data_IF_142402949283
#
_entry.id   IF_142402949283
#
_cell.length_a   1.000
_cell.length_b   1.000
_cell.length_c   1.000
_cell.angle_alpha   90.00
_cell.angle_beta   90.00
_cell.angle_gamma   90.00
#
_symmetry.space_group_name_H-M   'P 1'
#
loop_
_entity.id
_entity.type
_entity.pdbx_description
1 polymer ?
#
# COMPACT_ATOMS: atom_id res chain seq x y z
N UNK A 1 -24.07 -2.62 2.88
CA UNK A 1 -24.18 -1.68 2.82
C UNK A 1 -24.47 -0.68 4.39
N UNK A 2 -25.53 -1.17 5.49
CA UNK A 2 -25.51 -0.86 6.40
C UNK A 2 -24.25 -0.95 7.29
N UNK A 3 -23.70 -2.34 7.09
CA UNK A 3 -22.38 -1.74 7.98
C UNK A 3 -21.14 -1.39 7.95
N UNK A 4 -20.98 -0.90 6.57
CA UNK A 4 -19.96 -0.07 6.08
C UNK A 4 -20.46 1.44 6.54
N UNK A 5 -21.87 1.91 6.25
CA UNK A 5 -22.60 3.20 6.65
C UNK A 5 -22.06 3.28 8.61
N UNK A 6 -22.78 2.49 8.80
CA UNK A 6 -22.38 2.71 10.37
C UNK A 6 -20.95 2.69 10.75
N UNK A 7 -19.73 1.92 10.33
CA UNK A 7 -18.32 2.59 10.25
C UNK A 7 -17.81 3.66 9.70
N UNK A 8 -18.55 4.36 9.13
CA UNK A 8 -18.01 5.52 8.43
C UNK A 8 -18.73 6.33 9.95
N UNK A 9 -20.09 6.52 10.02
CA UNK A 9 -20.68 7.14 11.23
C UNK A 9 -19.70 7.12 12.21
N UNK A 10 -19.47 5.79 12.61
CA UNK A 10 -18.34 5.98 14.03
C UNK A 10 -17.11 6.27 13.81
N UNK A 11 -16.26 6.24 12.89
CA UNK A 11 -15.01 6.63 12.09
C UNK A 11 -15.61 8.57 12.28
N UNK A 12 -16.47 8.70 11.52
CA UNK A 12 -16.69 10.22 11.70
C UNK A 12 -16.87 11.18 13.24
N UNK A 13 -17.60 10.17 13.64
CA UNK A 13 -17.93 10.96 15.69
C UNK A 13 -16.88 10.37 16.11
N UNK A 14 -16.08 9.59 15.79
CA UNK A 14 -14.57 8.95 17.05
C UNK A 14 -13.35 10.60 16.12
N UNK A 15 -13.17 10.56 15.46
CA UNK A 15 -11.98 11.32 14.82
C UNK A 15 -11.30 11.93 15.38
N UNK A 16 -11.76 13.17 15.97
CA UNK A 16 -11.00 14.24 16.88
C UNK A 16 -10.66 13.53 17.84
N UNK A 17 -11.19 12.22 18.66
CA UNK A 17 -11.12 12.75 20.28
C UNK A 17 -10.40 10.94 20.67
N UNK A 18 -10.64 10.15 19.29
CA UNK A 18 -10.10 8.75 19.43
C UNK A 18 -9.06 8.48 18.03
N UNK A 19 -8.70 8.97 17.38
CA UNK A 19 -7.84 8.54 16.03
C UNK A 19 -6.61 7.90 16.05
N UNK A 20 -5.99 7.87 17.20
CA UNK A 20 -5.50 6.85 17.39
C UNK A 20 -5.24 5.40 17.57
N UNK A 21 -6.92 5.11 18.54
CA UNK A 21 -7.34 3.50 18.65
C UNK A 21 -8.10 3.16 16.96
N UNK A 22 -8.66 4.36 16.44
CA UNK A 22 -9.33 4.08 15.05
C UNK A 22 -8.28 3.66 14.15
N UNK A 23 -7.14 3.99 14.12
CA UNK A 23 -5.74 3.79 13.41
C UNK A 23 -5.25 2.75 13.54
N UNK A 24 -5.03 2.11 15.19
CA UNK A 24 -4.67 1.25 15.65
C UNK A 24 -5.35 0.20 15.50
N UNK A 25 -6.73 0.09 15.49
CA UNK A 25 -7.85 -1.11 14.99
C UNK A 25 -8.13 -1.35 13.28
N UNK A 26 -8.04 -0.16 12.58
CA UNK A 26 -7.93 -0.84 11.36
C UNK A 26 -6.21 -1.48 10.54
N UNK A 27 -5.49 -1.06 11.33
CA UNK A 27 -3.94 -1.57 11.52
C UNK A 27 -4.04 -2.75 11.68
N UNK A 28 -4.62 -3.08 12.99
CA UNK A 28 -4.88 -4.85 13.14
C UNK A 28 -5.58 -5.43 12.14
N UNK A 29 -6.66 -5.21 11.55
CA UNK A 29 -7.44 -6.17 10.59
C UNK A 29 -6.65 -5.97 9.64
N UNK A 30 -5.76 -4.91 8.87
CA UNK A 30 -5.02 -5.15 8.14
C UNK A 30 -4.02 -6.08 8.00
N UNK A 31 -3.23 -6.18 8.86
CA UNK A 31 -2.32 -7.05 9.60
C UNK A 31 -2.65 -8.60 9.82
N UNK A 32 -3.89 -8.96 9.67
CA UNK A 32 -4.79 -10.01 9.67
C UNK A 32 -4.78 -10.75 8.16
N UNK A 33 -4.88 -9.97 7.12
CA UNK A 33 -4.83 -10.38 6.11
C UNK A 33 -5.97 -11.16 5.92
N UNK A 34 -7.30 -11.22 6.18
CA UNK A 34 -8.05 -12.04 6.19
C UNK A 34 -9.10 -12.10 5.46
N UNK A 35 -10.51 -12.02 5.38
CA UNK A 35 -11.28 -12.19 3.58
C UNK A 35 -11.02 -11.01 3.37
N UNK A 36 -11.05 -10.97 1.90
CA UNK A 36 -10.35 -10.29 1.03
C UNK A 36 -11.38 -8.71 1.21
N UNK A 37 -12.79 -8.74 1.66
CA UNK A 37 -14.54 -7.92 0.99
C UNK A 37 -13.97 -6.98 2.90
N UNK A 38 -13.35 -7.85 4.25
CA UNK A 38 -12.93 -7.28 5.17
C UNK A 38 -11.71 -5.93 4.87
N UNK A 39 -10.54 -6.75 4.77
CA UNK A 39 -9.40 -6.53 4.54
C UNK A 39 -9.61 -4.44 3.08
N UNK A 40 -10.25 -5.19 2.42
CA UNK A 40 -10.37 -3.78 1.67
C UNK A 40 -11.19 -2.75 2.11
N UNK A 41 -12.09 -2.91 3.17
CA UNK A 41 -12.49 -2.25 4.05
C UNK A 41 -11.63 -1.17 4.94
N UNK A 42 -10.73 -1.83 5.58
CA UNK A 42 -9.73 -1.42 6.41
C UNK A 42 -8.96 -0.83 5.88
N UNK A 43 -8.40 -1.18 4.88
CA UNK A 43 -7.51 -0.72 3.24
C UNK A 43 -8.24 0.69 3.48
N UNK A 44 -8.65 0.47 3.08
CA UNK A 44 -9.62 2.15 1.98
C UNK A 44 -9.54 3.23 3.17
N UNK A 45 -9.94 2.80 4.63
CA UNK A 45 -10.32 3.38 5.66
C UNK A 45 -8.94 4.12 6.63
N UNK A 46 -8.13 2.85 6.38
CA UNK A 46 -6.88 3.58 6.71
C UNK A 46 -6.00 5.00 5.97
N UNK A 47 -6.34 3.94 4.29
CA UNK A 47 -5.84 5.27 3.51
C UNK A 47 -6.65 6.33 3.75
N UNK A 48 -7.61 6.63 3.60
CA UNK A 48 -8.51 7.88 4.21
C UNK A 48 -7.91 8.90 5.99
N UNK A 49 -7.45 7.73 6.70
CA UNK A 49 -6.83 8.47 7.51
C UNK A 49 -4.98 8.71 7.66
N UNK A 50 -4.45 8.14 6.50
CA UNK A 50 -3.06 8.27 6.56
C UNK A 50 -2.52 9.67 7.08
N UNK A 51 -3.01 11.10 5.96
CA UNK A 51 -2.45 12.28 6.17
C UNK A 51 -2.96 12.51 7.53
N UNK A 52 -3.67 12.33 8.69
CA UNK A 52 -3.69 12.59 10.06
C UNK A 52 -2.65 12.01 10.94
N UNK A 53 -1.84 11.05 10.22
CA UNK A 53 -0.84 10.39 11.68
C UNK A 53 0.39 11.71 11.53
N UNK A 54 -0.03 11.39 12.72
CA UNK A 54 1.51 12.37 14.00
C UNK A 54 2.94 12.07 13.32
N UNK A 55 3.07 12.78 13.14
CA UNK A 55 4.97 12.54 12.78
C UNK A 55 5.70 11.54 13.40
N UNK A 56 5.73 12.08 15.00
CA UNK A 56 6.23 11.29 16.04
C UNK A 56 5.73 9.32 15.85
N UNK A 57 4.68 9.04 14.78
CA UNK A 57 4.36 7.98 15.11
C UNK A 57 3.99 7.54 13.54
N UNK A 58 4.89 8.17 12.58
CA UNK A 58 5.19 7.90 11.44
C UNK A 58 6.07 6.88 10.73
N UNK A 59 7.22 6.89 11.79
CA UNK A 59 8.43 5.33 11.64
C UNK A 59 7.40 4.22 12.33
N UNK A 60 6.87 4.44 13.38
CA UNK A 60 6.02 3.01 14.14
C UNK A 60 4.79 2.27 13.08
N UNK A 61 4.11 3.17 12.08
CA UNK A 61 3.65 2.76 11.10
C UNK A 61 4.14 2.13 9.79
N UNK A 62 5.21 3.19 9.97
CA UNK A 62 5.81 2.35 8.19
C UNK A 62 6.46 1.19 8.50
N UNK A 63 6.96 0.69 10.09
CA UNK A 63 7.80 -0.18 10.28
C UNK A 63 6.90 -1.69 10.05
N UNK A 64 5.78 -1.24 10.32
CA UNK A 64 4.82 -2.16 10.91
C UNK A 64 3.67 -2.35 9.71
N UNK A 65 3.64 -1.44 8.25
CA UNK A 65 2.63 -1.01 7.93
C UNK A 65 3.86 -1.93 6.58
N UNK A 66 4.67 -1.81 6.40
CA UNK A 66 5.31 -2.10 4.70
C UNK A 66 4.84 -3.48 4.96
N UNK A 67 5.54 -4.90 5.94
CA UNK A 67 5.61 -5.47 5.89
C UNK A 67 3.88 -6.01 5.64
N UNK A 68 2.58 -5.55 5.97
CA UNK A 68 1.63 -6.07 5.56
C UNK A 68 1.14 -5.78 4.32
N UNK A 69 1.88 -4.48 3.35
CA UNK A 69 1.80 -4.44 2.13
C UNK A 69 2.06 -5.03 1.20
N UNK A 70 3.32 -5.84 1.67
CA UNK A 70 4.37 -6.50 0.99
C UNK A 70 3.29 -8.21 0.90
N UNK A 71 2.61 -8.23 2.04
CA UNK A 71 1.81 -10.00 2.16
C UNK A 71 0.47 -9.54 0.79
N UNK A 72 0.25 -8.53 0.75
CA UNK A 72 -1.21 -8.53 0.87
C UNK A 72 -1.08 -8.13 -1.12
N UNK A 73 0.35 -7.73 -1.40
CA UNK A 73 -0.04 -7.11 -2.67
C UNK A 73 0.37 -8.54 -3.71
N UNK A 74 0.50 -10.05 -3.04
CA UNK A 74 1.28 -11.37 -3.68
C UNK A 74 -0.59 -12.07 -3.86
N UNK A 75 -1.47 -11.08 -3.20
CA UNK A 75 -3.62 -11.97 -3.35
C UNK A 75 -3.19 -11.41 -5.06
N UNK A 76 -2.55 -11.57 -6.11
CA UNK A 76 -2.78 -10.97 -7.41
C UNK A 76 -4.14 -11.83 -7.92
N UNK A 77 -5.16 -12.74 -7.10
CA UNK A 77 -5.85 -13.05 -7.73
C UNK A 77 -7.51 -12.78 -7.80
N UNK A 78 -7.58 -11.33 -6.16
CA UNK A 78 -7.88 -10.48 -5.89
C UNK A 78 -7.84 -9.23 -6.53
N UNK A 79 -8.60 -9.28 -7.54
CA UNK A 79 -8.57 -7.76 -8.31
C UNK A 79 -8.90 -6.38 -7.02
N UNK A 80 -9.84 -6.37 -6.53
CA UNK A 80 -11.13 -5.56 -5.71
C UNK A 80 -9.90 -5.65 -4.72
N UNK A 81 -8.78 -6.47 -4.25
CA UNK A 81 -7.92 -5.98 -3.12
C UNK A 81 -6.53 -5.73 -3.49
N UNK A 82 -6.25 -5.78 -4.79
CA UNK A 82 -5.04 -5.20 -5.61
C UNK A 82 -5.08 -3.05 -5.28
N UNK A 83 -6.47 -2.93 -5.81
CA UNK A 83 -7.13 -1.86 -6.18
C UNK A 83 -7.31 -0.98 -4.66
N UNK A 84 -7.18 -1.84 -3.48
CA UNK A 84 -7.69 -1.53 -2.49
C UNK A 84 -6.22 -0.61 -1.68
N UNK A 85 -5.65 -1.57 -2.06
CA UNK A 85 -3.60 -1.55 -1.48
C UNK A 85 -3.23 -0.32 -2.38
N UNK A 86 -3.06 -0.68 -3.68
CA UNK A 86 -2.72 0.43 -4.05
C UNK A 86 -3.34 1.83 -3.58
N UNK A 87 -4.48 2.25 -3.77
CA UNK A 87 -5.12 3.46 -3.53
C UNK A 87 -4.54 3.48 -1.78
N UNK A 88 -4.47 2.95 -0.94
CA UNK A 88 -3.71 3.06 0.21
C UNK A 88 -2.29 2.85 0.28
N UNK A 89 -1.85 2.47 -0.96
CA UNK A 89 -0.13 3.17 -0.75
C UNK A 89 -0.30 4.31 -1.63
N UNK A 90 -1.19 5.08 -2.12
CA UNK A 90 -0.89 6.15 -2.79
C UNK A 90 -1.11 7.44 -1.99
N UNK A 91 -1.97 7.03 -0.75
CA UNK A 91 -2.36 7.84 0.07
C UNK A 91 -1.02 7.60 1.50
N UNK A 92 -0.73 6.50 1.52
CA UNK A 92 0.43 6.46 2.84
C UNK A 92 1.67 7.08 2.73
N UNK A 93 2.28 6.51 1.39
CA UNK A 93 3.66 6.77 0.66
C UNK A 93 4.19 8.00 0.91
N UNK A 94 3.27 9.30 0.25
CA UNK A 94 3.59 10.63 1.15
C UNK A 94 3.92 11.19 2.22
N UNK A 95 3.23 10.06 3.55
CA UNK A 95 3.19 10.25 4.94
C UNK A 95 4.63 9.50 5.24
N UNK A 96 4.86 8.06 4.86
CA UNK A 96 5.34 7.38 5.55
C UNK A 96 6.74 7.05 4.27
N UNK A 97 7.31 7.34 3.26
CA UNK A 97 7.42 7.02 2.43
C UNK A 97 9.09 7.62 2.83
N UNK A 98 9.34 8.85 3.43
CA UNK A 98 10.96 9.40 3.94
C UNK A 98 10.78 8.52 5.64
N UNK A 99 10.45 7.65 6.09
CA UNK A 99 10.80 6.76 7.04
C UNK A 99 10.69 4.96 6.78
N UNK A 100 11.23 4.72 5.59
CA UNK A 100 11.74 3.73 4.92
C UNK A 100 13.20 3.64 4.94
N UNK A 101 13.69 2.66 5.13
CA UNK A 101 14.71 2.18 4.53
C UNK A 101 14.87 1.63 3.16
N UNK A 102 16.35 1.31 2.92
CA UNK A 102 16.39 0.95 1.43
C UNK A 102 15.90 -0.34 1.16
N UNK A 103 16.06 -1.58 2.56
CA UNK A 103 15.53 -2.91 2.29
C UNK A 103 13.91 -2.55 2.33
N UNK A 104 13.20 -1.98 2.99
CA UNK A 104 11.53 -1.85 2.68
C UNK A 104 11.36 -1.34 1.63
N UNK A 105 11.58 -0.49 0.69
CA UNK A 105 11.79 -0.13 -0.56
C UNK A 105 12.08 -1.38 -1.71
N UNK A 106 12.73 -1.88 -1.65
CA UNK A 106 13.75 -3.08 -2.07
C UNK A 106 12.34 -4.13 -1.98
N UNK A 107 11.70 -4.08 -1.16
CA UNK A 107 10.56 -5.74 -0.56
C UNK A 107 9.79 -5.31 -1.34
N UNK A 108 9.07 -4.09 -1.15
CA UNK A 108 7.81 -3.83 -2.13
C UNK A 108 8.21 -3.80 -3.42
N UNK A 109 9.11 -3.18 -4.19
CA UNK A 109 9.25 -3.17 -5.28
C UNK A 109 9.25 -4.69 -5.71
N UNK A 110 10.06 -5.45 -5.40
CA UNK A 110 10.05 -6.74 -5.90
C UNK A 110 8.85 -7.53 -5.36
N UNK A 111 7.80 -7.60 -4.46
CA UNK A 111 6.61 -7.75 -4.63
C UNK A 111 5.89 -7.64 -5.46
N UNK A 112 5.68 -6.39 -5.98
CA UNK A 112 4.98 -6.03 -7.16
C UNK A 112 5.05 -5.91 -8.24
N UNK A 113 6.94 -6.20 -8.70
CA UNK A 113 6.95 -6.21 -9.57
C UNK A 113 6.89 -7.68 -10.78
N UNK A 114 6.22 -8.13 -9.95
CA UNK A 114 5.58 -9.76 -10.73
C UNK A 114 4.52 -9.73 -10.88
N UNK A 115 3.69 -8.94 -10.11
CA UNK A 115 2.39 -8.55 -10.77
C UNK A 115 2.18 -7.75 -11.82
N UNK A 116 3.19 -7.05 -12.47
CA UNK A 116 3.18 -6.58 -14.11
C UNK A 116 2.93 -7.16 -14.84
N UNK A 117 2.92 -8.79 -14.85
CA UNK A 117 3.11 -9.84 -15.66
C UNK A 117 1.75 -10.70 -15.34
N UNK A 118 0.82 -10.09 -14.47
CA UNK A 118 -0.66 -10.94 -13.92
C UNK A 118 -1.49 -10.89 -15.26
N UNK A 119 -2.60 -11.77 -15.87
CA UNK A 119 -3.22 -11.77 -16.58
C UNK A 119 -4.11 -10.93 -16.57
N UNK A 120 -4.49 -10.18 -15.41
CA UNK A 120 -5.42 -8.83 -14.84
C UNK A 120 -4.96 -7.49 -15.15
N UNK A 121 -5.54 -6.88 -16.61
CA UNK A 121 -5.50 -5.48 -16.24
C UNK A 121 -5.41 -4.59 -15.51
N UNK A 122 -6.36 -4.71 -14.44
CA UNK A 122 -6.71 -4.24 -13.25
C UNK A 122 -5.49 -4.26 -12.42
N UNK A 123 -4.92 -5.69 -12.06
CA UNK A 123 -3.70 -5.60 -11.29
C UNK A 123 -2.31 -5.50 -11.95
N UNK A 124 -2.25 -5.34 -13.34
CA UNK A 124 -0.78 -4.56 -13.69
C UNK A 124 -0.93 -3.46 -13.70
N UNK A 125 -1.82 -2.64 -13.59
CA UNK A 125 -2.38 -1.56 -13.67
C UNK A 125 -2.13 -0.80 -12.41
N UNK A 126 -2.56 -1.62 -11.23
CA UNK A 126 -2.35 -1.34 -9.59
C UNK A 126 -0.43 -1.68 -9.35
N UNK A 127 -0.20 -2.64 -9.74
CA UNK A 127 1.23 -2.68 -9.45
C UNK A 127 2.55 -1.87 -10.36
N UNK A 128 1.80 -0.91 -11.46
CA UNK A 128 2.88 0.00 -12.11
C UNK A 128 2.27 1.28 -11.43
N UNK A 129 1.29 1.40 -10.85
CA UNK A 129 1.13 2.80 -10.20
C UNK A 129 1.71 2.53 -8.45
N UNK A 130 1.50 1.48 -8.18
CA UNK A 130 2.42 1.18 -6.42
C UNK A 130 3.90 1.07 -6.88
N UNK A 131 4.83 0.88 -7.94
CA UNK A 131 5.86 1.04 -8.17
C UNK A 131 6.31 1.94 -8.49
N UNK A 132 6.13 2.82 -9.29
CA UNK A 132 6.17 3.87 -9.11
C UNK A 132 5.83 5.35 -7.96
N UNK A 133 4.99 4.48 -7.31
CA UNK A 133 4.75 5.88 -5.96
C UNK A 133 5.39 5.18 -4.90
N UNK A 134 5.60 3.88 -4.66
CA UNK A 134 7.05 3.59 -3.94
C UNK A 134 7.98 4.50 -4.02
N UNK A 135 8.53 4.29 -5.10
CA UNK A 135 9.90 5.09 -5.64
C UNK A 135 9.79 6.77 -5.27
N UNK A 136 8.79 6.99 -5.78
CA UNK A 136 8.61 8.56 -6.10
C UNK A 136 8.62 9.31 -3.97
N UNK A 137 7.82 8.70 -3.62
CA UNK A 137 7.56 8.93 -2.34
C UNK A 137 9.31 8.37 -1.20
N UNK A 138 10.13 7.79 -1.68
CA UNK A 138 11.29 6.70 -0.96
C UNK A 138 12.14 8.27 -0.44
N UNK A 139 12.93 8.10 0.87
CA UNK A 139 14.15 8.78 0.59
C UNK A 139 15.13 8.76 -0.75
N UNK A 140 14.78 8.53 -1.51
CA UNK A 140 15.88 8.21 -2.58
C UNK A 140 15.40 7.98 -3.49
N UNK A 141 14.22 9.23 -4.31
CA UNK A 141 13.42 8.50 -5.46
C UNK A 141 14.32 8.16 -6.63
N UNK A 142 15.19 8.93 -7.23
CA UNK A 142 16.25 8.68 -8.25
C UNK A 142 16.97 7.58 -7.91
N UNK A 143 17.64 7.00 -6.87
CA UNK A 143 17.90 6.13 -7.28
C UNK A 143 17.22 4.28 -7.18
N UNK A 144 15.86 4.94 -6.97
CA UNK A 144 15.18 3.51 -7.04
C UNK A 144 14.52 3.66 -8.28
N UNK A 145 13.90 4.92 -9.08
CA UNK A 145 13.59 4.75 -10.44
C UNK A 145 14.69 4.20 -11.38
N UNK A 146 15.54 4.40 -10.93
CA UNK A 146 16.86 4.21 -11.71
C UNK A 146 16.66 2.80 -11.67
N UNK A 147 16.92 2.02 -10.34
CA UNK A 147 16.60 0.62 -10.00
C UNK A 147 15.38 0.18 -10.33
N UNK A 148 14.61 0.86 -10.81
CA UNK A 148 13.23 -0.17 -11.22
C UNK A 148 13.18 0.04 -12.43
N UNK A 149 14.09 0.75 -13.38
CA UNK A 149 13.91 1.07 -14.84
C UNK A 149 15.13 -0.31 -15.35
N UNK A 150 16.13 -0.16 -14.15
CA UNK A 150 16.70 -1.44 -14.80
C UNK A 150 15.91 -2.96 -14.66
N UNK A 151 15.30 -3.32 -13.91
CA UNK A 151 14.56 -4.15 -13.59
C UNK A 151 13.56 -4.52 -14.69
N UNK A 152 12.81 -3.03 -15.23
CA UNK A 152 11.95 -3.56 -16.09
C UNK A 152 12.42 -3.55 -17.17
N UNK A 153 13.98 -3.04 -17.70
CA UNK A 153 14.45 -3.78 -18.98
C UNK A 153 14.90 -5.20 -18.67
N UNK A 154 15.41 -5.55 -17.73
CA UNK A 154 15.61 -7.05 -17.64
C UNK A 154 14.21 -7.81 -18.19
N UNK A 155 13.05 -7.30 -17.64
CA UNK A 155 11.42 -8.22 -18.27
C UNK A 155 11.79 -8.12 -19.55
N UNK A 156 12.17 -7.28 -20.42
CA UNK A 156 11.50 -6.73 -21.79
C UNK A 156 12.92 -7.50 -22.69
N UNK A 157 14.20 -7.25 -22.12
CA UNK A 157 15.35 -7.70 -22.74
C UNK A 157 15.73 -9.59 -22.79
N UNK A 158 16.23 -9.72 -23.85
CA UNK A 158 15.90 -9.27 -25.11
C UNK A 158 15.37 -9.24 -26.17
N UNK A 159 14.84 -8.49 -26.89
CA UNK A 159 13.46 -7.99 -27.82
C UNK A 159 13.47 -9.32 -28.39
N UNK A 160 12.64 -10.63 -28.14
CA UNK A 160 12.39 -11.15 -29.00
C UNK A 160 11.03 -10.84 -29.86
N UNK A 161 11.28 -10.60 -31.24
CA UNK A 161 10.32 -10.09 -32.13
C UNK A 161 9.02 -11.07 -32.58
#
# INVERSE_FOLDING_TARGET
>A
MVADECLNRTIKTLLDSHLGRLQAELYKEIKKNGPGRSLRVALGKFGDLCHLIKTQKCRAYTVNLIPCFVRISQRSEEESVQEALTNTVVRAMPMLGQFTNDNDIKMLLRTFLPNLSCPSALVRRCAALSLVTVCQWSRKPNVFLLWLLNDLFSLVLPVQE
#
